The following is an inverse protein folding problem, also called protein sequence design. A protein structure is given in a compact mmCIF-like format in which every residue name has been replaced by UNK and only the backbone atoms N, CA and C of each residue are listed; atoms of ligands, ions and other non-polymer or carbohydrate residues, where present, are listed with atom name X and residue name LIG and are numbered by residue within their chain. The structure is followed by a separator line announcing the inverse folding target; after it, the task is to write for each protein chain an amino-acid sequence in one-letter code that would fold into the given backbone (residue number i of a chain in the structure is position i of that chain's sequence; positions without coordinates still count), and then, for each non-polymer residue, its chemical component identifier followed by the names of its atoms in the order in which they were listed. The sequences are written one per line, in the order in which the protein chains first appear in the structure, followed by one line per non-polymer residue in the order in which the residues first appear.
data_IF_651724806505
#
_entry.id   IF_651724806505
#
_cell.length_a   1.000
_cell.length_b   1.000
_cell.length_c   1.000
_cell.angle_alpha   90.00
_cell.angle_beta   90.00
_cell.angle_gamma   90.00
#
_symmetry.space_group_name_H-M   'P 1'
#
loop_
_entity.id
_entity.type
_entity.pdbx_description
1 polymer ?
#
# COMPACT_ATOMS: atom_id res chain seq x y z
N UNK A 1 4.70 14.17 5.98
CA UNK A 1 4.88 15.38 6.14
C UNK A 1 5.37 16.19 5.34
N UNK A 2 6.26 15.72 4.30
CA UNK A 2 7.20 16.60 3.53
C UNK A 2 6.32 17.27 2.25
N UNK A 3 5.12 17.47 2.48
CA UNK A 3 4.35 18.09 1.51
C UNK A 3 3.91 19.29 2.05
N UNK A 4 4.46 20.12 1.06
CA UNK A 4 3.95 21.99 1.17
C UNK A 4 2.90 22.62 0.58
N UNK A 5 2.06 21.87 0.16
CA UNK A 5 0.81 22.09 0.45
C UNK A 5 0.99 22.67 -1.84
N UNK A 6 1.80 22.34 -2.14
CA UNK A 6 1.47 22.69 -3.58
C UNK A 6 1.05 21.95 -4.66
N UNK A 7 0.05 22.66 -5.51
CA UNK A 7 -1.12 21.68 -6.54
C UNK A 7 -0.30 21.88 -7.96
N UNK A 8 -1.32 21.59 -9.19
CA UNK A 8 -1.08 22.32 -10.12
C UNK A 8 -1.69 23.59 -10.77
N UNK A 9 -2.51 24.47 -9.54
CA UNK A 9 -2.86 25.43 -9.76
C UNK A 9 -2.48 26.56 -8.99
N UNK A 10 -1.48 26.12 -7.95
CA UNK A 10 -1.35 26.98 -7.10
C UNK A 10 0.51 26.98 -6.70
N UNK A 11 0.72 28.22 -5.65
CA UNK A 11 2.15 27.43 -5.42
C UNK A 11 2.25 26.98 -3.55
N UNK A 12 3.50 26.51 -3.51
CA UNK A 12 3.34 26.07 -2.26
C UNK A 12 2.43 27.43 -0.74
N UNK A 13 2.08 26.81 -0.08
CA UNK A 13 1.33 27.14 0.88
C UNK A 13 2.30 27.07 2.43
N UNK A 14 3.41 26.38 2.37
CA UNK A 14 4.14 26.39 3.53
C UNK A 14 5.50 25.76 3.37
N UNK A 15 6.57 26.11 4.37
CA UNK A 15 7.82 26.21 4.19
C UNK A 15 7.86 24.55 3.55
N UNK A 16 9.27 24.21 3.34
CA UNK A 16 9.63 22.55 3.39
C UNK A 16 10.58 22.83 4.71
N UNK A 17 10.21 21.30 5.32
CA UNK A 17 10.27 21.55 6.69
C UNK A 17 12.06 20.10 6.09
N UNK A 18 13.26 20.48 7.19
CA UNK A 18 14.39 19.87 7.12
C UNK A 18 13.89 18.22 7.35
N UNK A 19 14.38 17.16 6.59
CA UNK A 19 14.04 15.64 7.46
C UNK A 19 14.41 15.40 8.62
N UNK A 20 15.48 16.06 9.51
CA UNK A 20 15.76 15.78 10.86
C UNK A 20 14.35 16.53 11.74
N UNK A 21 14.00 17.32 11.41
CA UNK A 21 13.11 18.18 12.13
C UNK A 21 11.40 17.30 11.79
N UNK A 22 11.41 16.75 10.97
CA UNK A 22 10.51 15.61 10.49
C UNK A 22 10.68 14.28 11.72
N UNK A 23 11.79 13.90 11.34
CA UNK A 23 11.90 12.43 12.60
C UNK A 23 11.66 12.89 13.93
N UNK A 24 12.02 14.53 14.47
CA UNK A 24 12.32 14.60 16.01
C UNK A 24 10.43 14.80 16.33
N UNK A 25 9.47 15.64 15.22
CA UNK A 25 7.87 15.73 15.37
C UNK A 25 7.62 14.94 15.44
N UNK A 26 7.81 13.77 14.61
CA UNK A 26 7.08 12.21 14.44
C UNK A 26 7.52 11.89 15.68
N UNK A 27 8.43 11.59 15.94
CA UNK A 27 8.87 11.32 17.35
C UNK A 27 8.31 11.54 18.61
N UNK A 28 7.73 12.98 18.39
CA UNK A 28 7.21 13.36 19.94
C UNK A 28 5.65 12.78 19.48
N UNK A 29 5.10 12.41 18.60
CA UNK A 29 3.35 12.15 18.44
C UNK A 29 3.70 10.49 18.51
N UNK A 30 4.95 9.85 18.77
CA UNK A 30 4.93 8.40 19.26
C UNK A 30 4.71 7.75 17.67
N UNK A 31 5.38 8.34 16.63
CA UNK A 31 5.37 7.25 15.42
C UNK A 31 6.81 6.28 15.76
N UNK A 32 6.41 5.28 15.06
CA UNK A 32 7.48 4.27 15.45
C UNK A 32 8.76 4.65 14.16
N UNK A 33 8.24 4.85 12.89
CA UNK A 33 9.26 5.19 11.95
C UNK A 33 8.78 6.44 11.10
N UNK A 34 9.68 6.75 9.86
CA UNK A 34 9.49 7.71 8.87
C UNK A 34 10.28 6.93 7.36
N UNK A 35 9.33 6.71 6.68
CA UNK A 35 9.91 6.77 5.12
C UNK A 35 9.98 7.62 4.26
N UNK A 36 10.56 7.32 3.41
CA UNK A 36 11.22 8.83 2.23
C UNK A 36 11.73 7.96 0.81
N UNK A 37 11.19 9.30 0.03
CA UNK A 37 12.46 8.95 -1.59
C UNK A 37 13.19 9.10 -1.36
N UNK A 38 14.34 8.98 -1.69
CA UNK A 38 15.79 8.98 -1.87
C UNK A 38 16.22 10.78 -2.02
N UNK A 39 15.39 11.46 -3.22
CA UNK A 39 15.42 12.69 -3.08
C UNK A 39 14.74 13.81 -2.06
N UNK A 40 13.85 12.78 -1.03
CA UNK A 40 13.34 13.89 0.11
C UNK A 40 14.56 13.77 0.80
N UNK A 41 15.42 13.13 0.82
CA UNK A 41 16.55 13.31 1.84
C UNK A 41 17.79 13.96 1.24
N UNK A 42 18.38 13.09 0.32
CA UNK A 42 19.50 13.65 -0.82
C UNK A 42 18.76 14.78 -1.74
N UNK A 43 19.55 15.63 -2.02
CA UNK A 43 19.00 16.57 -3.18
C UNK A 43 19.94 15.80 -4.07
N UNK A 44 19.54 16.13 -5.76
CA UNK A 44 19.98 15.54 -6.75
C UNK A 44 21.34 15.92 -6.94
N UNK A 45 21.55 17.24 -7.26
CA UNK A 45 22.04 18.31 -7.32
C UNK A 45 23.33 18.05 -5.52
N UNK A 46 23.31 17.18 -5.10
CA UNK A 46 24.44 16.90 -3.71
C UNK A 46 26.02 16.48 -4.18
N UNK A 47 26.88 16.97 -3.75
CA UNK A 47 27.74 16.53 -4.00
C UNK A 47 28.44 15.12 -3.28
N UNK A 48 29.05 14.44 -3.38
CA UNK A 48 29.23 13.02 -2.47
C UNK A 48 29.55 13.27 -0.61
N UNK A 49 29.70 14.71 -0.55
CA UNK A 49 30.42 15.41 0.77
C UNK A 49 29.52 15.53 1.19
N UNK A 50 28.27 15.89 0.38
CA UNK A 50 27.18 16.59 0.79
C UNK A 50 25.94 15.50 1.34
N UNK A 51 25.84 14.76 0.60
CA UNK A 51 25.11 13.68 0.55
C UNK A 51 26.06 13.07 1.84
N UNK A 52 27.29 12.52 2.26
CA UNK A 52 27.49 11.86 3.18
C UNK A 52 27.26 12.48 4.88
N UNK A 53 27.27 13.91 4.23
CA UNK A 53 27.18 15.26 5.75
C UNK A 53 25.37 14.52 6.05
N UNK A 54 24.61 14.65 4.49
CA UNK A 54 23.29 14.63 4.87
C UNK A 54 22.70 13.69 5.84
N UNK A 55 23.35 12.37 5.45
CA UNK A 55 23.00 11.18 5.62
C UNK A 55 23.25 10.89 7.09
N UNK A 56 24.54 11.37 7.59
CA UNK A 56 25.07 11.62 9.10
C UNK A 56 23.91 12.21 9.73
N UNK A 57 23.85 13.61 9.27
CA UNK A 57 22.68 14.28 10.14
C UNK A 57 21.23 13.42 10.26
N UNK A 58 20.42 12.82 9.04
CA UNK A 58 19.35 12.23 9.74
C UNK A 58 19.67 11.13 10.51
N UNK A 59 21.12 10.10 9.87
CA UNK A 59 20.89 9.17 11.05
C UNK A 59 21.22 9.76 12.36
N UNK A 60 21.72 10.95 12.69
CA UNK A 60 21.79 10.93 14.02
C UNK A 60 20.48 11.38 14.57
N UNK A 61 19.73 11.72 14.19
CA UNK A 61 18.62 12.48 14.53
C UNK A 61 17.87 11.09 14.46
N UNK A 62 17.38 10.01 13.72
CA UNK A 62 17.30 8.53 13.88
C UNK A 62 17.77 8.42 15.57
N UNK A 63 19.03 8.13 15.33
CA UNK A 63 19.30 7.49 17.06
C UNK A 63 19.06 8.71 17.77
N UNK A 64 18.81 9.82 18.11
CA UNK A 64 18.50 10.19 18.76
C UNK A 64 16.98 10.35 19.24
N UNK A 65 16.18 9.75 18.83
CA UNK A 65 14.76 9.92 18.65
C UNK A 65 14.24 8.32 18.79
N UNK A 66 15.11 7.09 18.06
CA UNK A 66 14.70 5.18 17.99
C UNK A 66 13.98 5.41 17.30
N UNK A 67 13.38 6.25 15.86
CA UNK A 67 12.81 6.15 15.15
C UNK A 67 13.79 5.16 13.97
N UNK A 68 13.10 4.46 13.12
CA UNK A 68 13.22 4.00 12.27
C UNK A 68 12.58 4.48 10.91
N UNK A 69 13.34 3.82 9.65
CA UNK A 69 13.08 3.62 8.21
C UNK A 69 13.11 2.49 7.83
N UNK A 70 11.65 1.92 7.98
CA UNK A 70 10.75 0.79 8.00
C UNK A 70 10.98 0.58 6.34
N UNK A 71 10.77 1.69 5.45
CA UNK A 71 10.57 1.62 4.22
C UNK A 71 11.40 2.50 3.21
N UNK A 72 11.69 2.01 2.27
CA UNK A 72 12.39 3.64 1.42
C UNK A 72 11.67 3.02 -0.11
N UNK A 73 12.16 4.38 -1.04
CA UNK A 73 11.62 3.89 -2.39
C UNK A 73 12.73 5.30 -2.90
N UNK A 74 12.23 4.90 -4.44
CA UNK A 74 12.88 5.95 -5.36
C UNK A 74 11.80 6.96 -6.28
N UNK A 75 12.19 8.19 -6.15
CA UNK A 75 11.42 8.98 -6.69
C UNK A 75 11.95 8.83 -8.59
N UNK A 76 11.11 8.20 -8.82
CA UNK A 76 11.12 7.95 -10.51
C UNK A 76 9.72 8.68 -11.33
N UNK A 77 9.22 9.65 -10.62
CA UNK A 77 8.12 10.66 -11.78
C UNK A 77 8.32 11.81 -11.47
N UNK A 78 9.03 12.70 -10.48
CA UNK A 78 9.15 14.03 -10.47
C UNK A 78 9.62 14.88 -11.65
N UNK A 79 11.27 14.09 -11.95
CA UNK A 79 12.12 14.65 -13.04
C UNK A 79 11.47 14.27 -14.63
N UNK A 80 11.52 15.64 -14.68
CA UNK A 80 10.81 15.37 -16.46
C UNK A 80 11.89 14.53 -17.33
N UNK A 81 12.99 14.03 -16.76
CA UNK A 81 13.61 12.65 -17.82
C UNK A 81 12.51 11.37 -17.75
N UNK A 82 11.55 11.68 -16.81
CA UNK A 82 10.30 10.51 -17.05
C UNK A 82 9.27 10.42 -17.38
N UNK A 83 9.02 11.88 -18.14
CA UNK A 83 8.22 11.73 -18.68
C UNK A 83 7.29 11.22 -19.31
N UNK A 84 8.31 10.08 -19.96
CA UNK A 84 7.90 8.57 -20.99
C UNK A 84 7.61 7.61 -19.93
N UNK A 85 7.89 7.79 -18.52
CA UNK A 85 8.09 6.48 -18.46
C UNK A 85 9.39 6.45 -17.66
N UNK A 86 9.65 5.81 -16.84
CA UNK A 86 11.06 5.36 -16.15
C UNK A 86 11.27 3.69 -16.52
N UNK A 87 11.09 2.66 -16.03
CA UNK A 87 11.37 1.40 -16.55
C UNK A 87 10.86 1.27 -17.89
N UNK A 88 9.61 1.54 -17.85
CA UNK A 88 9.28 1.47 -19.63
C UNK A 88 8.65 2.83 -20.51
N UNK A 89 10.29 3.51 -20.49
CA UNK A 89 10.20 4.66 -21.65
C UNK A 89 10.65 3.61 -22.60
N UNK A 90 10.22 4.55 -24.04
CA UNK A 90 11.17 4.13 -25.10
C UNK A 90 12.26 4.67 -25.26
N UNK A 91 12.94 5.34 -24.22
CA UNK A 91 14.13 5.37 -24.50
C UNK A 91 15.11 4.90 -23.70
N UNK A 92 15.90 3.68 -24.29
CA UNK A 92 16.62 2.81 -23.68
C UNK A 92 17.95 3.38 -22.31
N UNK A 93 18.26 4.94 -22.56
CA UNK A 93 18.96 5.69 -21.68
C UNK A 93 18.26 6.19 -20.81
N UNK A 94 17.44 5.95 -20.73
CA UNK A 94 15.80 7.19 -19.85
C UNK A 94 15.84 5.08 -18.78
N UNK A 95 15.70 4.28 -19.49
CA UNK A 95 15.37 2.90 -18.39
C UNK A 95 16.84 2.61 -17.73
N UNK A 96 18.29 2.44 -18.39
CA UNK A 96 19.11 2.75 -17.93
C UNK A 96 19.57 3.97 -16.97
N UNK A 97 19.01 4.49 -16.53
CA UNK A 97 19.55 5.62 -15.66
C UNK A 97 18.66 5.94 -14.38
N UNK A 98 17.24 5.50 -14.61
CA UNK A 98 16.13 4.49 -13.80
C UNK A 98 16.89 3.58 -12.98
N UNK A 99 17.05 2.26 -13.09
CA UNK A 99 18.32 1.55 -12.76
C UNK A 99 19.19 1.87 -12.29
N UNK A 100 20.05 2.82 -12.69
CA UNK A 100 20.89 3.44 -11.87
C UNK A 100 20.94 4.18 -11.05
N UNK A 101 19.61 5.44 -11.05
CA UNK A 101 18.94 6.10 -9.85
C UNK A 101 18.68 4.95 -8.66
N UNK A 102 17.90 4.20 -9.45
CA UNK A 102 17.10 2.79 -8.04
C UNK A 102 17.81 2.30 -7.24
N UNK A 103 19.50 1.82 -7.91
CA UNK A 103 20.13 1.17 -7.54
C UNK A 103 20.94 1.86 -6.72
N UNK A 104 21.45 3.34 -6.57
CA UNK A 104 21.81 3.88 -5.27
C UNK A 104 20.78 4.37 -4.46
N UNK A 105 19.85 4.45 -4.61
CA UNK A 105 18.43 4.82 -3.76
C UNK A 105 18.23 3.44 -2.78
N UNK A 106 18.24 2.10 -3.40
CA UNK A 106 18.27 0.72 -2.58
C UNK A 106 19.47 0.71 -2.09
N UNK A 107 20.79 1.12 -1.97
CA UNK A 107 21.76 1.29 -1.13
C UNK A 107 21.86 2.37 -0.07
N UNK A 108 20.93 3.49 -0.24
CA UNK A 108 20.99 4.35 0.61
C UNK A 108 20.06 3.63 1.69
N UNK A 109 18.41 3.24 1.12
CA UNK A 109 17.62 2.49 1.98
C UNK A 109 18.13 1.55 2.93
N UNK A 110 18.92 0.62 2.47
CA UNK A 110 19.71 0.26 3.14
C UNK A 110 20.40 0.31 4.24
N UNK A 111 21.37 1.40 3.60
CA UNK A 111 22.51 2.23 4.86
C UNK A 111 21.76 2.97 5.87
N UNK A 112 19.99 2.93 5.74
CA UNK A 112 18.83 3.94 6.50
C UNK A 112 18.15 2.58 7.63
N UNK A 113 18.13 1.19 6.97
CA UNK A 113 17.82 0.16 7.92
C UNK A 113 16.20 -0.50 7.10
N UNK A 114 15.76 0.13 5.43
CA UNK A 114 15.11 -0.53 5.17
C UNK A 114 14.84 -1.55 5.29
N UNK A 115 14.02 -2.08 5.78
CA UNK A 115 13.34 -4.01 5.26
C UNK A 115 12.69 -4.18 3.64
N UNK A 116 12.18 -3.12 3.50
CA UNK A 116 11.30 -3.14 2.34
C UNK A 116 11.53 -1.98 1.38
N UNK A 117 11.30 -2.25 -0.04
CA UNK A 117 11.74 -1.03 -0.93
C UNK A 117 10.70 -1.13 -1.81
N UNK A 118 9.85 0.12 -2.24
CA UNK A 118 8.71 0.01 -2.30
C UNK A 118 9.15 0.48 -4.08
N UNK A 119 8.10 -0.30 -5.04
CA UNK A 119 8.52 0.76 -6.12
C UNK A 119 6.71 1.11 -6.50
N UNK A 120 6.61 2.55 -6.81
CA UNK A 120 5.68 3.19 -7.36
C UNK A 120 5.54 3.68 -8.98
N UNK A 121 4.74 3.05 -9.57
CA UNK A 121 5.17 3.31 -11.10
C UNK A 121 4.16 4.48 -11.83
N UNK A 122 4.49 5.54 -11.09
CA UNK A 122 3.24 6.47 -11.45
C UNK A 122 3.47 7.31 -12.80
N UNK A 123 4.50 7.13 -13.48
CA UNK A 123 4.95 7.25 -14.88
C UNK A 123 4.81 5.68 -15.72
N UNK A 124 4.53 4.78 -15.47
CA UNK A 124 5.21 3.24 -16.00
C UNK A 124 3.28 3.31 -16.65
N UNK A 125 3.16 4.50 -17.67
CA UNK A 125 2.08 4.03 -18.55
C UNK A 125 1.85 4.58 -20.59
N UNK A 126 0.89 5.25 -20.39
CA UNK A 126 1.22 5.52 -21.83
C UNK A 126 -0.32 6.94 -22.03
N UNK A 127 -0.08 8.19 -22.75
CA UNK A 127 -1.00 8.86 -22.92
C UNK A 127 -1.92 8.49 -24.18
N UNK A 128 -1.01 7.89 -24.88
CA UNK A 128 -1.82 7.44 -26.16
C UNK A 128 -1.13 5.93 -26.44
N UNK A 129 -2.35 4.89 -26.99
CA UNK A 129 -1.76 3.11 -26.83
C UNK A 129 -1.08 3.65 -28.56
N UNK A 130 -0.87 4.41 -29.24
CA UNK A 130 0.00 4.34 -30.47
C UNK A 130 1.71 4.76 -30.44
N UNK A 131 1.64 5.31 -29.32
CA UNK A 131 3.20 5.01 -28.83
C UNK A 131 4.00 4.41 -28.18
N UNK A 132 3.43 3.34 -27.38
CA UNK A 132 4.18 2.19 -27.00
C UNK A 132 3.43 0.77 -27.17
N UNK A 133 4.49 0.21 -27.80
CA UNK A 133 3.70 -1.99 -27.13
C UNK A 133 3.53 -1.84 -26.16
N UNK A 134 2.58 -2.25 -25.42
CA UNK A 134 2.48 -2.50 -23.95
C UNK A 134 3.03 -3.96 -23.25
N UNK A 135 3.47 -4.48 -24.92
CA UNK A 135 3.84 -6.27 -24.60
C UNK A 135 5.23 -5.99 -24.07
N UNK A 136 6.25 -5.11 -25.26
CA UNK A 136 7.24 -4.80 -24.39
C UNK A 136 7.73 -3.52 -23.35
N UNK A 137 6.83 -2.88 -22.90
CA UNK A 137 6.48 -1.91 -21.70
C UNK A 137 6.65 -2.82 -20.97
N UNK A 138 5.77 -4.23 -20.76
CA UNK A 138 5.84 -4.71 -19.82
C UNK A 138 7.06 -5.58 -19.56
N UNK A 139 7.62 -6.37 -20.64
CA UNK A 139 9.33 -6.78 -20.38
C UNK A 139 10.15 -6.17 -19.67
N UNK A 140 10.05 -4.37 -20.13
CA UNK A 140 10.80 -4.00 -19.68
C UNK A 140 10.68 -3.54 -18.21
N UNK A 141 9.60 -3.53 -18.00
CA UNK A 141 9.57 -3.59 -16.31
C UNK A 141 9.88 -4.65 -15.33
N UNK A 142 9.42 -5.76 -16.17
CA UNK A 142 9.90 -7.09 -15.51
C UNK A 142 11.44 -7.33 -15.52
N UNK A 143 12.30 -7.04 -16.79
CA UNK A 143 13.56 -7.30 -16.93
C UNK A 143 14.32 -6.25 -15.69
N UNK A 144 13.55 -5.44 -15.36
CA UNK A 144 13.94 -4.02 -14.38
C UNK A 144 14.11 -4.63 -13.14
N UNK A 145 12.52 -5.08 -13.11
CA UNK A 145 12.69 -6.00 -11.33
C UNK A 145 13.95 -6.63 -11.26
N UNK A 146 13.47 -7.32 -12.33
CA UNK A 146 14.50 -8.83 -11.62
C UNK A 146 15.93 -8.75 -11.60
N UNK A 147 16.48 -7.44 -12.40
CA UNK A 147 17.48 -6.79 -12.45
C UNK A 147 17.98 -5.94 -10.89
N UNK A 148 16.86 -5.49 -10.52
CA UNK A 148 16.99 -4.72 -9.04
C UNK A 148 17.36 -6.27 -8.38
N UNK A 149 16.73 -7.04 -8.21
CA UNK A 149 16.45 -8.28 -7.49
C UNK A 149 17.55 -8.76 -7.45
N UNK A 150 18.27 -9.01 -8.46
CA UNK A 150 19.37 -9.63 -8.96
C UNK A 150 21.16 -8.78 -8.18
N UNK A 151 20.97 -7.89 -8.13
CA UNK A 151 21.81 -6.28 -7.67
C UNK A 151 21.26 -6.65 -5.93
N UNK A 152 20.74 -6.81 -5.78
CA UNK A 152 19.86 -6.72 -3.77
C UNK A 152 20.52 -8.09 -3.78
N UNK A 153 20.25 -9.22 -4.56
CA UNK A 153 20.75 -10.52 -3.91
C UNK A 153 22.46 -10.61 -3.99
N UNK A 154 23.21 -9.99 -4.93
CA UNK A 154 24.58 -9.63 -5.21
C UNK A 154 25.23 -8.55 -4.08
N UNK A 155 25.00 -7.60 -3.62
CA UNK A 155 24.76 -7.16 -2.48
C UNK A 155 24.82 -7.88 -1.06
N UNK A 156 24.07 -8.88 -1.11
CA UNK A 156 23.65 -9.95 0.28
C UNK A 156 22.75 -8.35 1.05
N UNK A 157 21.85 -7.90 0.67
CA UNK A 157 20.70 -7.21 1.01
C UNK A 157 19.68 -8.06 1.56
N UNK A 158 19.46 -8.13 3.02
CA UNK A 158 17.55 -8.41 3.46
C UNK A 158 16.86 -7.70 2.93
N UNK A 159 16.59 -7.33 1.67
CA UNK A 159 15.63 -6.55 1.46
C UNK A 159 14.58 -6.80 0.50
N UNK A 160 13.29 -6.81 0.96
CA UNK A 160 11.82 -7.15 0.15
C UNK A 160 11.25 -6.00 -0.60
N UNK A 161 10.82 -6.44 -2.48
CA UNK A 161 10.11 -5.55 -2.63
C UNK A 161 8.79 -5.52 -2.74
N UNK A 162 8.30 -4.07 -2.94
CA UNK A 162 6.94 -3.80 -2.88
C UNK A 162 6.87 -3.45 -3.99
N UNK A 163 5.76 -3.81 -5.13
CA UNK A 163 5.19 -3.22 -5.86
C UNK A 163 3.78 -2.43 -5.38
N UNK A 164 3.74 -1.29 -6.09
CA UNK A 164 2.23 -0.63 -6.09
C UNK A 164 1.70 -0.08 -7.50
N UNK A 165 0.49 -0.97 -6.93
CA UNK A 165 -0.57 -0.67 -8.12
C UNK A 165 -1.24 0.58 -8.43
N UNK A 166 -1.46 1.02 -9.57
CA UNK A 166 -2.55 2.58 -9.46
C UNK A 166 -3.11 2.57 -11.02
N UNK A 167 -4.32 2.87 -11.12
CA UNK A 167 -5.15 2.65 -12.23
C UNK A 167 -4.64 3.98 -13.14
N UNK A 168 -4.80 5.25 -12.70
CA UNK A 168 -4.45 6.44 -13.54
C UNK A 168 -3.84 7.22 -12.41
N UNK A 169 -3.05 8.54 -13.37
CA UNK A 169 -2.59 9.74 -12.47
C UNK A 169 -0.87 9.42 -11.44
N UNK A 170 -0.41 10.06 -12.43
CA UNK A 170 -0.15 11.21 -13.23
C UNK A 170 -0.50 10.86 -15.06
N UNK A 171 -0.22 9.58 -15.18
CA UNK A 171 -0.62 9.22 -16.62
C UNK A 171 -2.23 8.68 -16.57
N UNK A 172 -3.11 8.75 -18.11
CA UNK A 172 -4.11 8.66 -18.44
C UNK A 172 -4.60 6.96 -17.93
N UNK A 173 -3.48 6.20 -18.06
CA UNK A 173 -3.48 4.78 -17.77
C UNK A 173 -2.45 4.45 -17.27
N UNK A 174 -2.08 3.86 -16.47
CA UNK A 174 -0.88 2.89 -15.20
C UNK A 174 -0.95 1.63 -16.00
N UNK A 175 0.06 1.30 -16.53
CA UNK A 175 0.34 -0.56 -15.95
C UNK A 175 0.11 -1.19 -14.91
N UNK A 176 -0.53 -2.35 -14.68
CA UNK A 176 -0.80 -2.76 -13.99
C UNK A 176 -1.67 -2.14 -12.81
N UNK A 177 -2.94 -1.63 -12.96
CA UNK A 177 -3.60 -0.94 -12.35
C UNK A 177 -3.86 -1.06 -11.00
N UNK A 178 -4.36 -2.40 -11.23
CA UNK A 178 -5.05 -3.04 -9.31
C UNK A 178 -4.15 -3.97 -8.67
N UNK A 179 -4.27 -4.35 -7.61
CA UNK A 179 -3.78 -5.58 -6.94
C UNK A 179 -3.43 -6.91 -7.70
N UNK A 180 -4.68 -7.21 -8.11
CA UNK A 180 -4.88 -8.48 -9.02
C UNK A 180 -4.08 -8.24 -10.02
N UNK A 181 -3.72 -7.29 -11.15
CA UNK A 181 -2.57 -7.23 -11.87
C UNK A 181 -1.43 -7.38 -11.77
N UNK A 182 -0.89 -6.64 -10.49
CA UNK A 182 -0.02 -6.49 -10.04
C UNK A 182 0.76 -7.72 -9.19
N UNK A 183 -0.03 -8.84 -8.61
CA UNK A 183 -0.17 -10.32 -8.21
C UNK A 183 0.24 -11.17 -9.45
N UNK A 184 -0.49 -11.18 -10.45
CA UNK A 184 -0.07 -11.88 -11.40
C UNK A 184 0.57 -11.39 -12.90
N UNK A 185 1.56 -9.99 -12.15
CA UNK A 185 2.51 -10.06 -13.14
C UNK A 185 3.84 -10.42 -11.95
N UNK A 186 3.57 -10.27 -10.80
CA UNK A 186 4.81 -10.82 -9.69
C UNK A 186 5.21 -12.41 -10.01
N UNK A 187 3.79 -13.19 -10.30
CA UNK A 187 4.38 -14.46 -10.51
C UNK A 187 5.14 -15.09 -11.78
N UNK A 188 5.43 -13.58 -12.54
CA UNK A 188 5.90 -13.56 -14.07
C UNK A 188 7.36 -13.26 -13.66
N UNK A 189 8.00 -12.85 -12.79
CA UNK A 189 9.28 -12.90 -12.55
C UNK A 189 10.06 -13.86 -11.96
N UNK A 190 12.06 -13.48 -12.41
CA UNK A 190 12.25 -14.60 -11.89
C UNK A 190 12.18 -14.96 -10.69
N UNK A 191 12.51 -14.15 -9.92
CA UNK A 191 12.95 -13.98 -8.13
C UNK A 191 11.04 -13.64 -7.62
N UNK A 192 10.00 -14.49 -7.86
CA UNK A 192 8.83 -13.82 -7.30
C UNK A 192 8.49 -13.52 -5.68
N UNK A 193 9.50 -14.45 -5.04
CA UNK A 193 9.97 -14.39 -3.38
C UNK A 193 9.95 -13.32 -3.03
N UNK A 194 10.88 -12.43 -3.28
CA UNK A 194 11.43 -11.50 -3.38
C UNK A 194 10.35 -10.24 -3.46
N UNK A 195 9.56 -10.44 -3.75
CA UNK A 195 8.54 -9.54 -4.36
C UNK A 195 6.95 -9.48 -3.94
N UNK A 196 6.78 -8.67 -3.70
CA UNK A 196 5.17 -8.67 -2.63
C UNK A 196 4.60 -7.03 -3.81
N UNK A 197 3.37 -7.24 -2.69
CA UNK A 197 2.43 -5.84 -2.93
C UNK A 197 2.84 -4.69 -1.96
N UNK A 198 2.50 -3.56 -2.05
CA UNK A 198 2.11 -2.01 -1.58
C UNK A 198 1.05 -1.77 -2.04
N UNK A 199 -0.35 -2.26 -1.94
CA UNK A 199 -1.56 -2.14 -1.65
C UNK A 199 -1.74 -0.64 -1.43
N UNK A 200 -2.22 0.53 -2.00
CA UNK A 200 -2.65 1.64 -1.35
C UNK A 200 -4.47 1.76 -1.57
N UNK A 201 -5.08 2.19 -0.66
CA UNK A 201 -6.72 2.61 -0.30
C UNK A 201 -7.02 3.10 -1.18
N UNK A 202 -6.59 4.70 -1.40
CA UNK A 202 -6.49 5.63 -2.73
C UNK A 202 -6.73 5.17 -4.06
N UNK A 203 -6.10 4.29 -4.49
CA UNK A 203 -5.77 3.95 -5.70
C UNK A 203 -6.78 2.34 -6.32
N UNK A 204 -6.80 1.74 -5.25
CA UNK A 204 -7.97 0.87 -5.22
C UNK A 204 -9.38 1.56 -5.20
N UNK A 205 -9.83 2.42 -4.72
CA UNK A 205 -10.85 2.89 -4.67
C UNK A 205 -10.90 4.02 -6.13
N UNK A 206 -9.94 4.37 -6.29
CA UNK A 206 -9.76 5.20 -7.69
C UNK A 206 -10.73 4.47 -9.06
N UNK A 207 -10.24 3.16 -8.49
CA UNK A 207 -10.49 2.11 -9.59
C UNK A 207 -11.90 1.73 -9.89
N UNK A 208 -12.48 2.36 -8.19
CA UNK A 208 -14.33 1.64 -7.91
C UNK A 208 -14.19 0.27 -7.26
N UNK A 209 -13.14 -0.06 -6.74
CA UNK A 209 -13.09 -1.38 -5.68
C UNK A 209 -13.11 -1.24 -4.78
N UNK A 210 -13.47 -2.97 -3.24
CA UNK A 210 -12.90 -2.58 -2.66
C UNK A 210 -11.43 -3.33 -2.09
N UNK A 211 -10.94 -2.28 -1.41
CA UNK A 211 -9.86 -2.31 -1.03
C UNK A 211 -9.54 -3.77 -0.24
N UNK A 212 -10.44 -3.69 0.38
CA UNK A 212 -10.27 -5.23 1.68
C UNK A 212 -10.27 -6.31 0.89
N UNK A 213 -11.36 -6.27 -0.03
CA UNK A 213 -11.01 -7.28 -0.74
C UNK A 213 -9.48 -7.90 -1.78
N UNK A 214 -8.88 -6.53 -2.60
CA UNK A 214 -7.92 -6.40 -3.00
C UNK A 214 -6.55 -7.30 -1.88
N UNK A 215 -6.43 -6.26 -0.57
CA UNK A 215 -5.60 -7.10 0.72
C UNK A 215 -5.79 -8.59 1.01
N UNK A 216 -7.19 -8.82 0.92
CA UNK A 216 -7.19 -10.12 1.34
C UNK A 216 -6.54 -11.25 0.27
N UNK A 217 -6.70 -10.60 -0.78
CA UNK A 217 -5.80 -11.87 -2.14
C UNK A 217 -4.41 -11.39 -2.20
N UNK A 218 -4.04 -10.14 -1.84
CA UNK A 218 -2.64 -10.06 -0.92
C UNK A 218 -1.94 -10.72 0.19
N UNK A 219 -2.61 -11.35 0.96
CA UNK A 219 -2.69 -12.00 2.45
C UNK A 219 -2.83 -13.22 2.21
N UNK A 220 -3.67 -13.91 1.44
CA UNK A 220 -3.63 -15.52 1.18
C UNK A 220 -2.78 -15.73 0.01
N UNK A 221 -2.07 -14.42 -0.77
CA UNK A 221 -1.14 -14.99 -1.51
C UNK A 221 0.29 -14.62 -0.81
N UNK A 222 0.16 -14.91 0.35
CA UNK A 222 1.46 -14.05 1.00
C UNK A 222 2.34 -13.00 0.52
N UNK A 223 1.58 -11.88 -0.54
CA UNK A 223 2.48 -11.05 -1.10
C UNK A 223 2.09 -9.48 -0.43
N UNK A 224 1.52 -9.50 0.49
CA UNK A 224 1.14 -8.14 1.59
C UNK A 224 2.92 -8.09 2.30
N UNK A 225 3.24 -7.26 1.19
CA UNK A 225 4.85 -6.68 1.73
C UNK A 225 4.63 -5.45 2.58
N UNK A 226 3.77 -4.46 1.93
CA UNK A 226 3.58 -3.05 2.74
C UNK A 226 2.31 -2.91 2.66
N UNK A 227 1.84 -1.71 3.06
CA UNK A 227 0.40 -0.96 2.79
C UNK A 227 0.50 0.47 3.21
N UNK A 228 -0.13 1.40 2.19
CA UNK A 228 -0.61 2.38 2.33
C UNK A 228 -1.81 2.44 2.93
N UNK A 229 -1.88 3.14 4.43
CA UNK A 229 -2.96 3.64 4.60
C UNK A 229 -3.58 5.15 4.38
N UNK A 230 -4.24 5.73 3.71
CA UNK A 230 -5.26 7.12 3.60
C UNK A 230 -6.50 7.09 3.35
N UNK A 231 -7.57 7.64 2.90
CA UNK A 231 -8.65 8.09 2.35
C UNK A 231 -8.99 8.67 0.86
N UNK A 232 -9.72 8.08 0.43
CA UNK A 232 -10.27 8.73 -0.84
C UNK A 232 -11.70 8.80 -1.14
N UNK A 233 -12.01 9.79 -1.96
CA UNK A 233 -13.68 10.04 -2.37
C UNK A 233 -13.72 9.30 -4.24
N UNK A 234 -14.44 8.38 -4.12
CA UNK A 234 -15.31 7.71 -5.14
C UNK A 234 -15.16 8.27 -6.80
N UNK A 235 -14.58 8.65 -7.75
CA UNK A 235 -14.51 9.44 -9.09
C UNK A 235 -13.55 10.67 -9.05
N UNK A 236 -12.81 11.01 -8.01
CA UNK A 236 -12.02 11.89 -7.86
C UNK A 236 -10.53 11.16 -8.70
N UNK A 237 -9.75 12.32 -8.54
CA UNK A 237 -8.20 12.24 -8.25
C UNK A 237 -7.85 11.72 -6.95
N UNK A 238 -6.27 11.16 -7.52
CA UNK A 238 -5.76 11.18 -6.05
C UNK A 238 -5.85 12.31 -4.41
N UNK A 239 -6.04 11.77 -3.67
CA UNK A 239 -6.79 13.07 -3.04
C UNK A 239 -5.90 12.58 -1.62
N UNK A 240 -5.41 11.94 -1.16
CA UNK A 240 -3.99 10.92 -0.28
C UNK A 240 -4.72 12.28 0.98
N UNK A 241 -6.17 11.53 1.14
CA UNK A 241 -6.61 11.91 2.54
C UNK A 241 -6.67 11.78 3.69
N UNK A 242 -6.29 11.53 4.87
CA UNK A 242 -6.52 11.53 6.04
C UNK A 242 -7.09 10.25 6.23
N UNK A 243 -6.06 9.06 7.12
CA UNK A 243 -6.77 7.52 7.05
C UNK A 243 -7.99 7.38 7.85
N UNK A 244 -9.19 7.04 7.41
CA UNK A 244 -10.58 6.60 7.71
C UNK A 244 -11.34 7.89 7.89
N UNK A 245 -11.15 9.30 6.90
CA UNK A 245 -11.81 10.43 7.35
C UNK A 245 -13.29 10.51 6.17
N UNK A 246 -12.83 9.47 4.79
CA UNK A 246 -13.99 9.35 4.32
C UNK A 246 -14.76 7.99 4.23
N UNK A 247 -14.23 7.05 4.51
CA UNK A 247 -14.85 5.75 4.56
C UNK A 247 -14.62 5.60 6.35
N UNK A 248 -14.97 5.37 7.09
CA UNK A 248 -15.22 4.99 8.95
C UNK A 248 -15.30 3.66 8.45
N UNK A 249 -16.43 2.93 7.65
CA UNK A 249 -16.69 1.64 7.61
C UNK A 249 -15.97 1.04 7.17
N UNK A 250 -15.15 1.29 5.91
CA UNK A 250 -14.45 0.81 5.04
C UNK A 250 -12.91 0.19 6.37
N UNK A 251 -12.57 1.30 6.42
CA UNK A 251 -11.34 1.50 7.36
C UNK A 251 -11.74 0.62 8.35
N UNK A 252 -12.25 0.37 9.22
CA UNK A 252 -13.00 -0.62 9.72
C UNK A 252 -12.51 -1.99 9.97
N UNK A 253 -13.06 -2.24 8.47
CA UNK A 253 -13.01 -3.99 8.12
C UNK A 253 -11.40 -4.22 7.42
N UNK A 254 -11.01 -2.97 6.93
CA UNK A 254 -9.62 -3.01 6.42
C UNK A 254 -8.55 -3.90 7.65
N UNK A 255 -8.91 -2.49 8.75
CA UNK A 255 -8.29 -2.89 10.16
C UNK A 255 -8.52 -4.17 10.61
N UNK A 256 -9.65 -4.62 10.78
CA UNK A 256 -10.20 -6.00 10.90
C UNK A 256 -9.32 -7.41 10.66
N UNK A 257 -9.52 -6.99 9.03
CA UNK A 257 -8.84 -7.75 7.80
C UNK A 257 -7.29 -8.23 8.57
N UNK A 258 -6.80 -6.77 9.23
CA UNK A 258 -5.03 -6.65 9.28
C UNK A 258 -4.82 -7.78 10.69
N UNK A 259 -6.16 -7.10 11.94
CA UNK A 259 -5.54 -7.60 12.63
C UNK A 259 -5.98 -8.89 13.27
N UNK A 260 -7.06 -9.39 12.56
CA UNK A 260 -7.84 -11.24 12.65
C UNK A 260 -6.69 -12.04 11.79
N UNK A 261 -6.20 -11.40 11.03
CA UNK A 261 -4.50 -12.03 9.99
C UNK A 261 -3.79 -12.07 10.88
N UNK A 262 -3.32 -11.03 12.13
CA UNK A 262 -2.31 -10.61 12.36
C UNK A 262 -0.89 -10.16 12.01
N UNK A 263 -1.02 -9.77 10.82
CA UNK A 263 -0.28 -9.22 9.95
C UNK A 263 1.03 -8.42 10.72
N UNK A 264 2.28 -9.25 10.42
CA UNK A 264 3.13 -8.19 10.91
C UNK A 264 3.87 -6.73 10.47
N UNK A 265 3.22 -6.44 9.16
CA UNK A 265 3.62 -5.85 8.33
C UNK A 265 3.32 -3.86 9.22
N UNK A 266 4.30 -3.21 8.92
CA UNK A 266 3.93 -1.72 9.35
C UNK A 266 3.13 -1.37 8.92
N UNK A 267 1.91 -0.26 9.38
CA UNK A 267 0.77 0.92 9.01
C UNK A 267 1.41 1.77 8.74
N UNK A 268 1.71 2.15 7.21
CA UNK A 268 1.67 3.58 6.71
C UNK A 268 0.94 4.06 6.53
N UNK A 269 1.38 5.14 6.37
CA UNK A 269 0.56 6.35 5.93
C UNK A 269 0.84 6.98 4.92
N UNK A 270 0.54 7.00 3.75
CA UNK A 270 0.97 7.64 2.72
C UNK A 270 -0.22 8.58 2.23
N UNK A 271 0.11 9.89 2.90
CA UNK A 271 -1.22 10.65 2.74
C UNK A 271 -0.86 12.01 2.88
N UNK A 272 -1.03 13.43 2.76
CA UNK A 272 -1.19 14.35 3.43
C UNK A 272 -1.96 15.60 4.14
N UNK A 273 -1.51 16.58 4.76
CA UNK A 273 -2.48 17.66 5.37
C UNK A 273 -3.21 18.32 4.21
N UNK A 274 -4.45 18.93 4.10
CA UNK A 274 -4.97 19.81 2.99
C UNK A 274 -4.24 21.17 3.22
N UNK A 275 -4.24 21.93 1.86
CA UNK A 275 -3.53 23.08 1.72
C UNK A 275 -4.02 23.98 2.47
N UNK A 276 -5.08 24.03 2.95
CA UNK A 276 -5.47 24.78 3.88
C UNK A 276 -4.63 25.14 4.92
N UNK A 277 -3.47 23.52 5.65
CA UNK A 277 -2.97 23.83 6.92
C UNK A 277 -2.04 24.26 6.73
N UNK A 278 -1.84 25.16 8.19
CA UNK A 278 -0.42 25.22 8.46
C UNK A 278 0.53 24.28 9.30
N UNK A 279 1.86 24.57 9.49
CA UNK A 279 2.69 23.76 10.47
C UNK A 279 1.73 22.91 11.28
N UNK A 280 1.16 23.56 12.03
CA UNK A 280 0.78 23.10 13.27
C UNK A 280 -0.26 21.85 12.72
N UNK A 281 -1.40 22.35 11.81
CA UNK A 281 -2.66 21.39 11.27
C UNK A 281 -1.72 20.13 10.86
N UNK A 282 -0.35 19.98 9.66
CA UNK A 282 0.39 18.69 9.47
C UNK A 282 1.14 17.64 10.51
N UNK A 283 0.82 18.55 11.72
CA UNK A 283 0.93 17.51 12.75
C UNK A 283 0.03 17.00 13.46
N UNK A 284 -1.05 17.72 13.33
CA UNK A 284 -2.59 17.56 13.83
C UNK A 284 -2.86 16.17 12.82
N UNK A 285 -2.75 16.15 11.13
CA UNK A 285 -2.98 15.46 10.40
C UNK A 285 -2.51 13.43 11.07
N UNK A 286 -1.06 14.04 10.67
CA UNK A 286 -0.22 13.04 11.02
C UNK A 286 -0.61 12.16 12.44
N UNK A 287 -1.14 12.85 13.91
CA UNK A 287 -1.54 12.75 15.16
C UNK A 287 -2.89 11.94 14.26
N UNK A 288 -3.58 12.58 13.58
CA UNK A 288 -5.41 12.20 13.25
C UNK A 288 -5.09 10.45 12.98
N UNK A 289 -4.34 10.18 11.82
CA UNK A 289 -4.54 9.04 11.00
C UNK A 289 -4.26 8.32 11.81
N UNK A 290 -2.69 8.23 12.29
CA UNK A 290 -2.19 7.20 13.97
C UNK A 290 -3.32 6.60 14.46
N UNK A 291 -4.08 7.91 15.21
CA UNK A 291 -5.27 7.69 16.19
C UNK A 291 -6.53 6.99 15.97
N UNK A 292 -6.91 7.55 14.46
CA UNK A 292 -8.18 6.81 13.76
C UNK A 292 -7.82 4.80 14.03
N UNK A 293 -5.85 4.92 13.29
CA UNK A 293 -6.47 3.35 13.05
C UNK A 293 -6.28 2.78 14.80
N UNK A 294 -5.83 3.49 15.83
CA UNK A 294 -5.96 2.89 16.91
C UNK A 294 -7.23 2.72 17.67
N UNK A 295 -7.86 3.70 17.20
CA UNK A 295 -9.29 4.00 17.45
C UNK A 295 -10.35 2.41 17.16
N UNK A 296 -10.29 2.49 15.77
CA UNK A 296 -10.31 0.95 14.83
C UNK A 296 -9.89 -0.29 15.38
N UNK A 297 -8.99 -0.40 15.69
CA UNK A 297 -8.37 -1.49 16.30
C UNK A 297 -9.05 -1.21 17.86
N UNK A 298 -9.15 -0.75 18.78
CA UNK A 298 -9.99 -0.89 19.66
C UNK A 298 -11.56 -1.15 19.42
N UNK A 299 -12.18 -0.98 18.14
CA UNK A 299 -13.38 -0.97 17.62
C UNK A 299 -13.69 -2.33 17.08
N UNK A 300 -12.65 -3.35 16.40
CA UNK A 300 -12.24 -4.30 16.06
C UNK A 300 -12.13 -5.45 17.41
N UNK A 301 -11.74 -5.20 18.69
CA UNK A 301 -11.61 -5.97 19.72
C UNK A 301 -12.85 -5.56 20.24
N UNK A 302 -13.23 -5.08 20.09
CA UNK A 302 -15.04 -5.23 20.56
C UNK A 302 -16.17 -5.50 19.83
N UNK A 303 -15.69 -5.33 18.90
CA UNK A 303 -16.91 -6.59 17.40
C UNK A 303 -16.43 -7.93 17.90
N UNK A 304 -15.12 -8.47 17.89
CA UNK A 304 -15.07 -9.75 17.87
C UNK A 304 -15.15 -10.19 19.09
N UNK A 305 -15.22 -9.53 20.27
CA UNK A 305 -15.50 -9.55 21.85
C UNK A 305 -17.52 -9.49 22.02
N UNK A 306 -17.87 -8.99 21.43
CA UNK A 306 -19.64 -8.82 21.34
C UNK A 306 -20.29 -10.30 20.76
N UNK A 307 -21.09 -10.72 22.19
CA UNK A 307 -21.61 -12.37 21.94
C UNK A 307 -22.80 -11.99 21.20
N UNK A 308 -23.37 -11.27 20.55
CA UNK A 308 -24.43 -11.56 19.57
C UNK A 308 -23.41 -11.71 18.31
N UNK A 309 -22.82 -10.34 17.93
CA UNK A 309 -21.79 -10.97 16.38
C UNK A 309 -21.62 -12.30 16.87
N UNK A 310 -20.50 -12.58 17.67
CA UNK A 310 -19.93 -13.85 17.46
C UNK A 310 -20.86 -15.12 17.45
N UNK A 311 -22.43 -14.74 17.87
CA UNK A 311 -23.29 -16.51 18.01
C UNK A 311 -23.50 -16.07 16.08
N UNK A 312 -24.09 -14.61 15.77
CA UNK A 312 -24.37 -14.42 13.94
C UNK A 312 -22.90 -15.43 13.20
N UNK A 313 -22.36 -14.87 13.61
CA UNK A 313 -20.39 -15.09 12.87
C UNK A 313 -20.76 -16.98 12.97
N UNK A 314 -20.71 -17.54 14.12
CA UNK A 314 -20.65 -19.10 14.39
C UNK A 314 -21.81 -19.67 13.87
N UNK A 315 -22.69 -19.00 13.59
CA UNK A 315 -24.11 -20.00 12.83
C UNK A 315 -23.43 -19.84 11.61
N UNK A 316 -22.87 -18.36 10.70
CA UNK A 316 -22.32 -18.78 9.37
C UNK A 316 -21.61 -19.76 9.03
N UNK A 317 -20.93 -19.47 10.38
CA UNK A 317 -19.17 -20.65 10.17
C UNK A 317 -20.28 -21.63 10.12
N UNK A 318 -20.73 -22.43 11.47
CA UNK A 318 -21.42 -23.92 11.00
C UNK A 318 -22.11 -24.37 10.10
N UNK A 319 -22.86 -23.09 9.34
CA UNK A 319 -23.47 -23.74 7.70
C UNK A 319 -22.15 -23.56 6.63
N UNK A 320 -21.38 -23.36 6.76
CA UNK A 320 -20.03 -23.74 6.30
C UNK A 320 -19.68 -24.84 6.37
N UNK A 321 -19.61 -25.14 7.29
CA UNK A 321 -18.90 -26.74 7.81
C UNK A 321 -19.36 -27.77 7.63
N UNK A 322 -20.81 -27.75 7.68
CA UNK A 322 -21.74 -28.67 7.99
C UNK A 322 -21.60 -29.62 6.47
N UNK A 323 -21.43 -28.68 5.11
CA UNK A 323 -21.09 -29.42 3.90
C UNK A 323 -20.27 -30.35 3.32
N UNK A 324 -19.10 -30.79 4.48
CA UNK A 324 -17.89 -31.26 4.14
C UNK A 324 -16.87 -30.09 3.29
N UNK A 325 -16.33 -30.18 3.62
CA UNK A 325 -15.32 -28.67 2.63
C UNK A 325 -14.63 -29.72 1.43
N UNK A 326 -14.70 -29.72 0.50
CA UNK A 326 -13.97 -30.55 -0.92
C UNK A 326 -12.49 -30.18 -0.57
N UNK A 327 -11.97 -31.29 -0.57
CA UNK A 327 -10.82 -31.08 0.04
C UNK A 327 -9.41 -30.90 -1.26
N UNK A 328 -10.12 -31.90 -2.07
CA UNK A 328 -9.29 -32.03 -3.07
C UNK A 328 -10.01 -32.67 -4.36
N UNK A 329 -9.39 -32.87 -5.37
CA UNK A 329 -10.85 -33.44 -6.58
C UNK A 329 -9.77 -34.51 -6.50
N UNK A 330 -11.22 -35.30 -6.83
CA UNK A 330 -10.90 -37.02 -6.68
C UNK A 330 -12.20 -37.63 -7.93
N UNK A 331 -11.84 -38.04 -8.41
CA UNK A 331 -12.76 -38.98 -9.58
C UNK A 331 -14.10 -39.59 -9.21
N UNK A 332 -14.18 -40.14 -7.55
CA UNK A 332 -15.23 -41.04 -6.77
C UNK A 332 -15.73 -39.27 -6.30
N UNK A 333 -15.16 -38.70 -5.68
CA UNK A 333 -15.48 -37.33 -5.01
C UNK A 333 -16.56 -36.38 -5.91
N UNK A 334 -16.05 -36.98 -7.18
CA UNK A 334 -16.97 -35.65 -8.70
C UNK A 334 -18.34 -37.02 -8.60
N UNK A 335 -17.98 -37.87 -8.63
CA UNK A 335 -18.99 -38.96 -9.00
C UNK A 335 -20.31 -38.76 -7.88
N UNK A 336 -19.65 -38.54 -6.62
CA UNK A 336 -20.92 -38.66 -5.36
C UNK A 336 -21.07 -37.06 -5.67
N UNK A 337 -20.53 -36.04 -5.97
CA UNK A 337 -21.61 -35.11 -5.69
C UNK A 337 -22.17 -34.35 -7.09
N UNK A 338 -22.00 -35.45 -7.82
CA UNK A 338 -23.38 -35.98 -9.37
C UNK A 338 -24.38 -36.03 -9.20
N UNK A 339 -24.19 -37.19 -8.33
CA UNK A 339 -25.37 -37.93 -8.19
C UNK A 339 -26.15 -37.66 -6.81
N UNK A 340 -25.40 -36.47 -6.16
CA UNK A 340 -25.81 -36.19 -4.81
C UNK A 340 -27.10 -35.27 -4.90
N UNK A 341 -28.32 -34.88 -4.42
CA UNK A 341 -29.49 -34.27 -4.59
C UNK A 341 -29.42 -33.36 -3.43
N UNK A 342 -29.86 -32.06 -4.02
CA UNK A 342 -29.82 -30.65 -2.71
C UNK A 342 -31.78 -30.09 -2.93
N UNK A 343 -31.84 -30.06 -1.55
CA UNK A 343 -33.11 -29.51 -1.07
C UNK A 343 -33.26 -27.56 -2.10
N UNK A 344 -33.41 -27.60 -3.06
CA UNK A 344 -33.22 -26.05 -3.32
C UNK A 344 -34.33 -25.01 -3.07
N UNK A 345 -35.24 -25.77 -2.67
CA UNK A 345 -36.40 -24.59 -1.95
C UNK A 345 -35.89 -24.76 -0.39
N UNK A 346 -35.62 -25.64 0.51
CA UNK A 346 -34.93 -24.83 1.99
C UNK A 346 -33.84 -23.98 1.85
N UNK A 347 -32.82 -24.34 0.58
CA UNK A 347 -31.42 -23.30 0.12
C UNK A 347 -31.90 -22.07 -0.40
N UNK A 348 -33.13 -22.03 -1.18
CA UNK A 348 -33.46 -20.53 -1.44
C UNK A 348 -34.75 -19.74 -0.47
N UNK A 349 -34.85 -20.20 0.48
CA UNK A 349 -35.55 -19.40 1.69
C UNK A 349 -34.91 -19.49 2.95
N UNK A 350 -33.35 -19.67 2.73
CA UNK A 350 -32.89 -19.35 3.89
C UNK A 350 -32.27 -18.50 3.85
N UNK A 351 -32.53 -17.40 5.04
CA UNK A 351 -32.07 -16.34 5.49
C UNK A 351 -30.74 -15.94 6.37
N UNK A 352 -29.67 -14.74 5.86
CA UNK A 352 -28.43 -14.79 5.89
C UNK A 352 -28.66 -14.25 7.31
N UNK A 353 -29.34 -13.16 7.86
CA UNK A 353 -29.13 -12.06 9.53
C UNK A 353 -27.99 -11.20 8.99
N UNK A 354 -28.01 -10.94 7.17
CA UNK A 354 -26.80 -9.70 7.22
C UNK A 354 -27.11 -8.38 7.93
N UNK A 355 -28.47 -7.70 7.54
CA UNK A 355 -28.74 -6.85 8.11
C UNK A 355 -28.61 -6.27 9.37
N UNK A 356 -28.69 -7.35 10.24
CA UNK A 356 -28.77 -7.46 11.39
C UNK A 356 -27.17 -7.41 11.99
N UNK A 357 -26.02 -7.83 11.42
CA UNK A 357 -24.83 -8.09 11.24
C UNK A 357 -24.22 -6.85 10.98
N UNK A 358 -24.48 -6.09 10.23
CA UNK A 358 -24.30 -4.85 9.57
C UNK A 358 -24.81 -3.65 10.64
N UNK A 359 -26.05 -3.37 10.96
CA UNK A 359 -26.56 -3.09 12.11
C UNK A 359 -25.65 -3.24 13.23
N UNK A 360 -25.28 -3.82 13.71
CA UNK A 360 -24.48 -4.24 14.65
C UNK A 360 -23.30 -3.69 14.60
N UNK A 361 -22.23 -3.82 13.10
CA UNK A 361 -21.24 -3.22 13.10
C UNK A 361 -21.53 -1.48 13.77
N UNK A 362 -22.47 -0.74 12.74
CA UNK A 362 -22.59 0.65 12.92
C UNK A 362 -22.89 0.91 14.60
N UNK A 363 -23.56 -0.18 14.98
CA UNK A 363 -23.56 0.24 16.63
C UNK A 363 -22.62 0.44 17.56
N UNK A 364 -21.58 -0.88 17.07
CA UNK A 364 -20.16 -0.63 17.80
C UNK A 364 -19.25 0.76 16.93
N UNK A 365 -19.34 1.13 15.93
CA UNK A 365 -18.42 1.83 15.21
C UNK A 365 -19.48 3.59 15.88
N UNK A 366 -20.29 3.40 16.55
CA UNK A 366 -20.69 4.75 16.87
C UNK A 366 -20.72 5.02 18.04
N UNK A 367 -20.07 3.75 19.23
CA UNK A 367 -20.19 3.49 20.69
C UNK A 367 -21.44 3.28 20.82
N UNK A 368 -22.62 3.05 20.91
CA UNK A 368 -23.83 2.86 20.93
C UNK A 368 -23.66 1.21 21.76
N UNK A 369 -23.27 0.84 21.42
CA UNK A 369 -22.43 -0.73 21.90
C UNK A 369 -20.87 -0.79 22.15
#
# INVERSE_FOLDING_TARGET
MGNIGRDPFGDPVRAPMAPTRIVRELAKLGAYGVNLHDNDLVPREASASDRDRIVREFQGALDETGMKVPMATTNLFGDPVFRDGAFTSNDSRVREYALQKTMRAIDLGVELGAETYVFWGGREGVETNAAKDPREAVKWFRDAIDYLCEYARSQKYALRFALEPKPNEPRGDIFFPTIGHMLAFIYTLAHPDMVGLNPEIAHDTMAGLDFSHGVAQALEAGKLFHIDLNAQRPGRFDQDLRFGSEDVKGAFFLVKLLEDAKWPGMRHFDSHAYRTEDDAGVWDFARGSMRTYLILKEKVARFNGDAEVQGMLNELKSRGAAAGARKRFSPEGARDLKSREFDLDAMRNLGYAYERLDQLTMEILLGVR
#
